data_IF_697959051651
#
_entry.id   IF_697959051651
#
_cell.length_a   1.000
_cell.length_b   1.000
_cell.length_c   1.000
_cell.angle_alpha   90.00
_cell.angle_beta   90.00
_cell.angle_gamma   90.00
#
_symmetry.space_group_name_H-M   'P 1'
#
loop_
_entity.id
_entity.type
_entity.pdbx_description
1 polymer ?
#
# COMPACT_ATOMS: atom_id res chain seq x y z
N UNK A 1 -16.50 -1.76 10.59
CA UNK A 1 -15.82 -2.11 8.96
C UNK A 1 -17.30 -3.70 8.95
N UNK A 2 -18.12 -3.54 8.33
CA UNK A 2 -18.12 -4.84 7.54
C UNK A 2 -17.42 -5.25 6.41
N UNK A 3 -16.45 -6.28 7.06
CA UNK A 3 -15.34 -6.72 6.33
C UNK A 3 -14.32 -6.21 5.51
N UNK A 4 -13.48 -5.90 6.68
CA UNK A 4 -11.96 -5.16 6.19
C UNK A 4 -11.15 -7.10 5.50
N UNK A 5 -11.56 -7.01 4.46
CA UNK A 5 -10.77 -8.68 3.75
C UNK A 5 -9.05 -8.47 3.72
N UNK A 6 -8.94 -9.39 3.55
CA UNK A 6 -7.13 -9.27 3.31
C UNK A 6 -6.74 -8.15 2.54
N UNK A 7 -7.25 -8.05 1.38
CA UNK A 7 -7.25 -6.49 1.22
C UNK A 7 -6.91 -5.09 1.64
N UNK A 8 -7.64 -4.88 2.16
CA UNK A 8 -7.91 -3.65 3.35
C UNK A 8 -6.31 -4.06 4.18
N UNK A 9 -6.46 -4.92 5.06
CA UNK A 9 -5.64 -5.13 5.91
C UNK A 9 -4.25 -5.19 5.61
N UNK A 10 -4.21 -5.04 4.31
CA UNK A 10 -2.67 -5.36 3.50
C UNK A 10 -2.26 -3.67 2.77
N UNK A 11 -3.28 -2.92 2.65
CA UNK A 11 -2.99 -1.55 2.36
C UNK A 11 -3.30 -0.79 3.64
N UNK A 12 -3.63 -1.57 5.13
CA UNK A 12 -3.70 -0.64 5.81
C UNK A 12 -2.01 -0.63 6.54
N UNK A 13 -2.01 -2.36 6.51
CA UNK A 13 -0.87 -2.50 7.31
C UNK A 13 0.48 -1.59 6.71
N UNK A 14 0.60 -1.26 5.05
CA UNK A 14 2.07 -0.87 4.72
C UNK A 14 1.73 0.65 4.98
N UNK A 15 0.29 1.37 4.84
CA UNK A 15 0.22 2.91 5.28
C UNK A 15 0.55 2.85 6.54
N UNK A 16 0.14 2.07 7.58
CA UNK A 16 0.60 2.23 9.36
C UNK A 16 1.85 2.25 9.51
N UNK A 17 2.76 1.21 8.68
CA UNK A 17 4.06 1.11 8.70
C UNK A 17 5.36 2.14 8.30
N UNK A 18 5.16 2.19 6.85
CA UNK A 18 5.73 2.73 6.27
C UNK A 18 5.86 4.50 6.52
N UNK A 19 6.97 4.54 7.07
CA UNK A 19 7.59 6.23 7.28
C UNK A 19 6.96 7.39 6.20
N UNK A 20 6.68 7.05 5.14
CA UNK A 20 5.96 8.08 4.36
C UNK A 20 4.50 7.68 4.11
N UNK A 21 4.00 6.46 3.96
CA UNK A 21 2.85 6.14 3.68
C UNK A 21 1.93 7.03 5.10
N UNK A 22 2.54 6.35 6.32
CA UNK A 22 1.86 7.02 7.41
C UNK A 22 0.97 8.12 7.19
N UNK A 23 1.82 9.37 6.68
CA UNK A 23 1.33 10.88 6.49
C UNK A 23 -0.05 11.01 5.29
N UNK A 24 -0.31 9.89 4.88
CA UNK A 24 -1.35 9.39 4.27
C UNK A 24 -2.44 8.92 4.46
N UNK A 25 -2.94 8.31 5.41
CA UNK A 25 -3.39 7.50 6.21
C UNK A 25 -4.39 8.34 6.57
N UNK A 26 -4.98 9.37 5.82
CA UNK A 26 -5.86 10.38 6.22
C UNK A 26 -7.82 9.99 5.59
N UNK A 27 -8.07 10.52 6.01
CA UNK A 27 -9.83 10.89 6.03
C UNK A 27 -10.09 11.55 4.65
N UNK A 28 -8.68 12.07 3.56
CA UNK A 28 -9.06 12.60 2.66
C UNK A 28 -8.87 11.72 1.75
N UNK A 29 -7.89 10.79 1.97
CA UNK A 29 -7.66 9.81 0.97
C UNK A 29 -8.31 8.39 1.32
N UNK A 30 -8.58 8.17 2.47
CA UNK A 30 -9.46 6.74 2.99
C UNK A 30 -10.65 6.99 3.50
N UNK A 31 -11.56 6.57 2.57
CA UNK A 31 -12.97 6.61 3.15
C UNK A 31 -13.18 5.43 3.79
N UNK A 32 -13.27 5.23 4.94
CA UNK A 32 -13.03 4.24 5.92
C UNK A 32 -14.75 3.62 5.59
N UNK A 33 -15.61 4.49 5.61
CA UNK A 33 -17.03 3.62 6.33
C UNK A 33 -17.37 3.37 5.04
N UNK A 34 -17.13 3.71 3.48
CA UNK A 34 -17.71 3.57 2.67
C UNK A 34 -16.80 2.54 1.76
N UNK A 35 -15.83 2.61 2.30
CA UNK A 35 -14.78 1.49 1.86
C UNK A 35 -14.14 1.92 0.43
N UNK A 36 -13.48 2.89 0.05
CA UNK A 36 -13.06 4.15 -0.59
C UNK A 36 -11.82 4.76 -0.47
N UNK A 37 -10.43 4.21 -1.58
CA UNK A 37 -9.45 5.20 -1.70
C UNK A 37 -9.37 5.82 -2.86
N UNK A 38 -9.05 6.99 -2.88
CA UNK A 38 -8.58 7.99 -3.88
C UNK A 38 -7.21 7.64 -4.47
N UNK A 39 -7.07 6.71 -5.35
CA UNK A 39 -6.14 6.22 -5.35
C UNK A 39 -5.23 6.95 -6.44
N UNK A 40 -6.35 7.72 -7.70
CA UNK A 40 -5.36 8.67 -8.72
C UNK A 40 -4.60 10.02 -8.43
N UNK A 41 -5.48 10.39 -6.57
CA UNK A 41 -4.79 11.78 -6.06
C UNK A 41 -4.01 10.88 -5.48
N UNK A 42 -3.69 9.64 -4.61
CA UNK A 42 -2.83 9.37 -4.20
C UNK A 42 -1.08 9.13 -4.83
N UNK A 43 -1.39 8.36 -6.36
CA UNK A 43 -0.68 8.26 -7.33
C UNK A 43 0.33 9.47 -7.66
N UNK A 44 -1.28 10.58 -7.85
CA UNK A 44 -0.64 12.22 -8.21
C UNK A 44 0.25 12.46 -7.13
N UNK A 45 -0.14 12.10 -6.15
CA UNK A 45 0.86 12.92 -4.95
C UNK A 45 2.39 12.26 -4.72
N UNK A 46 2.32 10.50 -5.11
CA UNK A 46 3.38 10.27 -4.95
C UNK A 46 4.57 10.57 -6.71
N UNK A 47 4.03 11.56 -7.37
CA UNK A 47 4.99 11.68 -8.18
C UNK A 47 6.47 11.97 -8.07
N UNK A 48 6.92 12.74 -6.82
CA UNK A 48 7.85 13.27 -6.58
C UNK A 48 8.45 12.63 -5.32
N UNK A 49 8.25 11.55 -5.05
CA UNK A 49 9.08 10.49 -4.26
C UNK A 49 10.08 9.91 -4.78
N UNK A 50 10.46 9.53 -3.80
CA UNK A 50 11.74 8.13 -4.43
C UNK A 50 11.22 7.51 -4.92
N UNK A 51 11.74 6.28 -5.28
CA UNK A 51 11.49 5.30 -6.30
C UNK A 51 11.09 4.09 -5.24
N UNK A 52 11.73 3.63 -4.47
CA UNK A 52 11.37 2.94 -3.10
C UNK A 52 9.86 3.46 -2.55
N UNK A 53 9.37 4.92 -2.48
CA UNK A 53 8.76 5.26 -1.61
C UNK A 53 7.04 4.97 -3.15
N UNK A 54 7.62 5.23 -3.99
CA UNK A 54 6.72 5.17 -5.40
C UNK A 54 6.36 3.72 -5.47
N UNK A 55 6.96 2.34 -5.18
CA UNK A 55 6.80 1.34 -4.97
C UNK A 55 6.18 0.78 -3.89
N UNK A 56 6.64 1.61 -2.98
CA UNK A 56 5.32 1.22 -1.51
C UNK A 56 4.21 1.52 -1.82
N UNK A 57 3.29 2.69 -2.04
CA UNK A 57 3.06 3.06 -2.52
C UNK A 57 1.87 2.05 -3.57
N UNK A 58 2.48 1.85 -5.05
CA UNK A 58 2.22 1.44 -5.54
C UNK A 58 1.73 -0.30 -5.36
N UNK A 59 2.44 -0.59 -4.61
CA UNK A 59 2.28 -2.31 -4.28
C UNK A 59 1.10 -2.07 -3.32
N UNK A 60 0.94 -1.35 -2.50
CA UNK A 60 -0.43 -1.39 -1.30
C UNK A 60 -1.12 -1.10 -2.30
N UNK A 61 -1.33 -0.11 -3.52
CA UNK A 61 -2.92 -0.02 -4.18
C UNK A 61 -3.12 -1.27 -4.94
N UNK A 62 -1.90 -2.11 -5.49
CA UNK A 62 -2.14 -3.09 -6.43
C UNK A 62 -2.16 -4.45 -5.47
N UNK A 63 -2.38 -4.80 -4.36
CA UNK A 63 -2.74 -5.58 -3.04
C UNK A 63 -4.18 -5.19 -2.70
N UNK A 64 -4.67 -3.95 -2.89
CA UNK A 64 -6.24 -3.90 -2.48
C UNK A 64 -6.97 -4.36 -3.59
N UNK A 65 -6.41 -3.93 -4.91
CA UNK A 65 -7.64 -3.42 -6.16
C UNK A 65 -7.03 -3.50 -7.09
N UNK A 66 -5.83 -4.00 -7.27
CA UNK A 66 -4.82 -4.28 -8.44
C UNK A 66 -4.75 -3.23 -10.12
N UNK A 67 -5.32 -2.13 -9.63
CA UNK A 67 -5.16 -0.51 -10.10
C UNK A 67 -3.88 -0.19 -10.70
N UNK A 68 -2.69 -0.46 -9.83
CA UNK A 68 -1.53 -0.20 -10.08
C UNK A 68 -0.49 -1.31 -10.90
N UNK A 69 -0.07 -1.21 -11.46
CA UNK A 69 1.13 -2.34 -12.10
C UNK A 69 2.25 -1.91 -11.28
N UNK A 70 2.75 -3.15 -10.65
CA UNK A 70 3.92 -3.17 -10.09
C UNK A 70 5.18 -3.96 -10.97
N UNK A 71 5.96 -3.66 -10.75
CA UNK A 71 7.14 -4.78 -11.03
C UNK A 71 7.79 -5.37 -10.11
N UNK A 72 7.61 -6.22 -9.59
CA UNK A 72 8.44 -7.37 -7.97
C UNK A 72 9.78 -6.99 -8.40
N UNK A 73 10.58 -6.56 -9.97
CA UNK A 73 11.87 -6.55 -9.47
C UNK A 73 12.35 -5.24 -9.15
N UNK A 74 11.50 -4.02 -8.47
CA UNK A 74 11.90 -3.04 -7.99
C UNK A 74 11.98 -3.66 -5.95
N UNK A 75 11.82 -4.77 -6.21
CA UNK A 75 11.97 -5.24 -4.93
C UNK A 75 13.63 -5.16 -4.32
N UNK A 76 14.19 -5.40 -5.44
CA UNK A 76 15.54 -4.99 -4.69
C UNK A 76 16.17 -3.84 -5.00
N UNK A 77 15.79 -2.62 -5.13
CA UNK A 77 15.94 -1.14 -4.63
C UNK A 77 15.64 -1.04 -3.33
N UNK A 78 14.86 -1.91 -2.45
CA UNK A 78 14.21 -1.52 -1.02
C UNK A 78 15.28 -1.65 -0.03
N UNK A 79 15.29 -0.96 1.26
CA UNK A 79 16.40 -1.29 2.10
C UNK A 79 15.00 -2.31 2.74
N UNK A 80 16.27 -2.92 3.72
CA UNK A 80 16.28 -4.25 4.50
C UNK A 80 14.43 -4.13 5.43
N UNK A 81 13.96 -3.22 5.79
CA UNK A 81 13.05 -2.70 6.25
C UNK A 81 11.83 -2.71 5.72
N UNK A 82 11.90 -1.86 4.57
CA UNK A 82 10.49 -1.79 3.38
C UNK A 82 10.39 -3.31 2.45
N UNK A 83 11.54 -4.11 2.47
CA UNK A 83 11.50 -5.63 2.41
C UNK A 83 10.98 -6.43 3.27
N UNK A 84 11.00 -6.35 4.09
CA UNK A 84 10.52 -6.79 5.34
C UNK A 84 8.41 -6.18 5.60
N UNK A 85 8.11 -5.26 5.21
CA UNK A 85 7.14 -4.53 5.37
C UNK A 85 6.49 -5.18 3.59
N UNK A 86 7.03 -5.24 3.05
CA UNK A 86 6.00 -5.97 1.99
C UNK A 86 6.14 -7.44 1.83
N UNK A 87 6.90 -8.33 2.80
CA UNK A 87 6.77 -9.54 2.52
C UNK A 87 5.67 -9.81 4.06
N UNK A 88 5.62 -9.18 4.65
CA UNK A 88 4.36 -9.18 5.92
C UNK A 88 3.16 -8.72 5.64
N UNK A 89 2.95 -7.61 4.75
CA UNK A 89 1.73 -7.45 3.61
C UNK A 89 1.53 -8.63 2.83
N UNK A 90 2.08 -9.27 1.62
CA UNK A 90 1.65 -10.20 1.12
C UNK A 90 1.04 -11.71 2.40
N UNK A 91 2.19 -11.68 3.86
CA UNK A 91 1.30 -12.58 4.34
C UNK A 91 -0.12 -12.58 4.86
N UNK A 92 -0.19 -10.93 5.01
CA UNK A 92 -1.38 -10.49 5.30
C UNK A 92 -2.54 -10.68 4.43
N UNK A 93 -2.00 -10.28 3.26
CA UNK A 93 -3.24 -10.12 2.10
C UNK A 93 -3.51 -11.86 1.22
N UNK A 94 -2.43 -12.69 1.52
CA UNK A 94 -2.89 -14.20 0.83
C UNK A 94 -2.79 -15.37 2.34
N UNK A 95 -3.31 -14.96 3.34
CA UNK A 95 -3.50 -15.02 4.94
C UNK A 95 -4.38 -16.61 3.85
N UNK A 96 -3.94 -17.86 4.30
CA UNK A 96 -5.18 -19.30 3.88
C UNK A 96 -5.47 -19.37 2.71
N UNK A 97 -4.44 -18.67 1.77
CA UNK A 97 -3.74 -19.66 0.91
C UNK A 97 -3.10 -20.98 0.75
#
# INVERSE_FOLDING_TARGET
MKNAGPEWASIIYLFKNHSKLQNYLTNYYFDLDNGLILVKELLKKSKPWSRSEQFMLKLAIHLFNSEAKVDLNDIDYLDINNKQLVMEAFKIRFKGM
#
